data_IF_805513504766
#
_entry.id   IF_805513504766
#
_cell.length_a   1.000
_cell.length_b   1.000
_cell.length_c   1.000
_cell.angle_alpha   90.00
_cell.angle_beta   90.00
_cell.angle_gamma   90.00
#
_symmetry.space_group_name_H-M   'P 1'
#
loop_
_entity.id
_entity.type
_entity.pdbx_description
1 polymer ?
#
# COMPACT_ATOMS: atom_id res chain seq x y z
N UNK A 1 -26.94 18.04 -15.54
CA UNK A 1 -25.86 18.68 -14.38
C UNK A 1 -25.49 17.45 -13.33
N UNK A 2 -24.36 16.72 -13.92
CA UNK A 2 -24.13 15.72 -12.95
C UNK A 2 -23.38 15.82 -12.02
N UNK A 3 -23.94 15.43 -11.05
CA UNK A 3 -22.62 16.06 -9.91
C UNK A 3 -22.18 14.77 -9.68
N UNK A 4 -20.77 15.00 -9.93
CA UNK A 4 -19.35 13.79 -9.61
C UNK A 4 -19.02 13.53 -7.99
N UNK A 5 -20.08 12.38 -7.99
CA UNK A 5 -19.70 12.18 -5.99
C UNK A 5 -18.31 12.04 -6.47
N UNK A 6 -17.51 12.82 -5.50
CA UNK A 6 -16.18 12.76 -5.38
C UNK A 6 -15.94 11.09 -3.97
N UNK A 7 -15.60 10.18 -5.11
CA UNK A 7 -15.57 8.59 -3.82
C UNK A 7 -14.12 9.22 -3.45
N UNK A 8 -15.26 8.98 -1.96
CA UNK A 8 -14.49 8.74 -0.67
C UNK A 8 -13.41 7.03 -0.63
N UNK A 9 -12.96 7.21 -1.48
CA UNK A 9 -11.87 5.99 -1.64
C UNK A 9 -10.42 5.97 -0.49
N UNK A 10 -10.07 7.32 0.06
CA UNK A 10 -8.73 7.34 0.69
C UNK A 10 -9.31 6.98 1.82
N UNK A 11 -10.37 7.57 2.71
CA UNK A 11 -11.11 8.09 3.95
C UNK A 11 -10.42 6.73 4.99
N UNK A 12 -10.00 5.41 4.48
CA UNK A 12 -9.78 3.93 5.28
C UNK A 12 -8.36 3.97 5.20
N UNK A 13 -7.73 4.45 3.69
CA UNK A 13 -6.17 4.40 3.57
C UNK A 13 -5.72 5.74 4.36
N UNK A 14 -4.56 4.96 5.96
CA UNK A 14 -3.93 6.16 6.66
C UNK A 14 -4.90 5.97 7.78
N UNK A 15 -5.57 5.18 8.29
CA UNK A 15 -6.35 5.29 9.08
C UNK A 15 -5.40 4.38 10.45
N UNK A 16 -5.05 4.70 11.89
CA UNK A 16 -4.30 4.11 12.71
C UNK A 16 -5.21 2.57 12.36
N UNK A 17 -3.94 1.75 11.67
CA UNK A 17 -4.34 0.43 12.08
C UNK A 17 -3.87 -0.21 13.22
N UNK A 18 -5.33 -1.42 13.93
CA UNK A 18 -5.43 -1.68 14.88
C UNK A 18 -4.46 -2.70 14.91
N UNK A 19 -3.20 -3.10 15.10
CA UNK A 19 -2.43 -4.25 14.65
C UNK A 19 -2.64 -5.44 15.35
N UNK A 20 -3.78 -5.74 16.17
CA UNK A 20 -3.97 -7.20 16.76
C UNK A 20 -4.99 -7.55 15.64
N UNK A 21 -5.99 -6.77 14.74
CA UNK A 21 -6.55 -7.76 14.05
C UNK A 21 -7.34 -6.90 12.66
N UNK A 22 -6.89 -7.38 12.02
CA UNK A 22 -7.05 -6.69 10.70
C UNK A 22 -8.63 -7.46 10.18
N UNK A 23 -9.69 -7.02 10.49
CA UNK A 23 -10.83 -7.18 9.78
C UNK A 23 -11.57 -5.83 8.87
N UNK A 24 -11.07 -6.08 7.51
CA UNK A 24 -11.59 -5.01 6.78
C UNK A 24 -13.13 -4.99 6.40
N UNK A 25 -14.02 -3.90 6.28
CA UNK A 25 -14.93 -3.68 5.85
C UNK A 25 -15.21 -4.36 4.30
N UNK A 26 -16.54 -4.78 3.93
CA UNK A 26 -16.95 -5.43 2.89
C UNK A 26 -16.67 -4.05 1.50
N UNK A 27 -15.91 -2.76 1.54
CA UNK A 27 -16.23 -1.94 0.84
C UNK A 27 -14.33 -1.94 0.40
N UNK A 28 -13.92 -1.66 1.58
CA UNK A 28 -12.32 -1.88 2.12
C UNK A 28 -12.16 -3.32 1.31
N UNK A 29 -12.79 -4.40 1.34
CA UNK A 29 -12.63 -5.63 0.64
C UNK A 29 -12.32 -5.80 -1.02
N UNK A 30 -13.73 -4.97 -1.58
CA UNK A 30 -14.01 -5.13 -3.06
C UNK A 30 -12.63 -3.50 -3.10
N UNK A 31 -11.74 -2.39 -2.69
CA UNK A 31 -11.34 -1.66 -3.06
C UNK A 31 -10.05 -2.64 -3.10
N UNK A 32 -9.44 -3.73 -2.32
CA UNK A 32 -8.29 -4.27 -2.68
C UNK A 32 -8.41 -5.68 -3.32
N UNK A 33 -9.37 -5.54 -3.68
CA UNK A 33 -9.49 -6.84 -5.01
C UNK A 33 -9.47 -5.81 -6.53
N UNK A 34 -9.85 -5.03 -6.58
CA UNK A 34 -9.69 -4.33 -7.56
C UNK A 34 -8.81 -3.04 -8.00
N UNK A 35 -8.45 -3.18 -7.36
CA UNK A 35 -6.76 -2.03 -7.20
C UNK A 35 -5.56 -2.31 -6.17
N UNK A 36 -5.89 -3.35 -5.81
CA UNK A 36 -4.37 -3.77 -5.02
C UNK A 36 -3.60 -4.68 -6.10
N UNK A 37 -2.20 -4.66 -6.00
CA UNK A 37 -1.37 -4.89 -6.52
C UNK A 37 -2.08 -6.72 -7.08
N UNK A 38 -1.54 -7.27 -8.44
CA UNK A 38 -1.55 -8.81 -8.87
C UNK A 38 -0.71 -9.31 -8.62
N UNK A 39 -0.85 -10.63 -8.36
CA UNK A 39 0.39 -11.61 -9.16
C UNK A 39 0.71 -11.26 -10.30
N UNK A 40 2.22 -11.34 -10.94
CA UNK A 40 2.65 -10.98 -12.07
C UNK A 40 2.74 -9.60 -12.64
N UNK A 41 2.07 -8.72 -12.28
CA UNK A 41 1.94 -6.88 -12.49
C UNK A 41 3.15 -6.97 -11.41
N UNK A 42 3.71 -6.08 -12.46
CA UNK A 42 5.11 -4.99 -11.89
C UNK A 42 4.67 -4.16 -10.49
N UNK A 43 5.60 -4.49 -9.53
CA UNK A 43 5.67 -3.86 -8.30
C UNK A 43 5.87 -2.38 -8.51
N UNK A 44 5.15 -1.42 -7.77
CA UNK A 44 4.75 0.23 -8.03
C UNK A 44 6.44 0.23 -7.14
N UNK A 45 6.81 1.68 -7.80
CA UNK A 45 8.22 1.75 -7.59
C UNK A 45 7.75 2.69 -6.32
N UNK A 46 8.51 2.88 -5.32
CA UNK A 46 8.43 4.08 -4.27
C UNK A 46 9.83 4.08 -3.45
N UNK A 47 9.99 5.55 -2.83
CA UNK A 47 11.39 5.88 -2.27
C UNK A 47 11.06 6.15 -0.83
N UNK A 48 12.12 5.19 -0.18
CA UNK A 48 11.79 5.27 1.34
C UNK A 48 13.19 5.92 2.07
N UNK A 49 12.90 6.58 3.37
CA UNK A 49 14.43 6.88 4.06
C UNK A 49 15.11 5.69 4.60
N UNK A 50 16.11 5.58 4.56
CA UNK A 50 16.94 4.25 5.04
C UNK A 50 17.15 4.87 6.86
N UNK A 51 17.87 3.84 7.45
CA UNK A 51 17.84 3.96 8.93
C UNK A 51 18.83 4.98 9.35
N UNK A 52 19.77 5.32 8.01
CA UNK A 52 21.42 6.51 8.10
C UNK A 52 20.56 7.49 7.92
N UNK A 53 19.37 7.70 7.27
CA UNK A 53 18.52 8.92 6.43
C UNK A 53 19.47 9.42 5.23
N UNK A 54 19.19 8.05 4.36
CA UNK A 54 19.67 8.11 2.73
C UNK A 54 18.08 7.48 2.13
N UNK A 55 18.20 8.01 1.30
CA UNK A 55 17.44 7.52 0.23
C UNK A 55 16.93 6.29 -0.33
N UNK A 56 16.25 5.45 -0.48
CA UNK A 56 16.59 4.04 -1.50
C UNK A 56 14.81 3.80 -2.18
N UNK A 57 15.29 3.79 -3.21
CA UNK A 57 14.05 3.20 -4.45
C UNK A 57 14.30 1.85 -4.85
N UNK A 58 12.33 1.66 -4.54
CA UNK A 58 12.52 0.06 -4.64
C UNK A 58 13.09 -0.60 -6.15
N UNK A 59 13.00 0.12 -7.02
CA UNK A 59 13.67 0.00 -8.60
C UNK A 59 15.11 -0.19 -8.96
N UNK A 60 16.02 0.52 -7.77
CA UNK A 60 17.77 0.44 -7.79
C UNK A 60 17.90 -0.97 -6.82
N UNK A 61 16.78 -2.03 -6.10
CA UNK A 61 17.06 -3.36 -5.49
C UNK A 61 16.74 -4.16 -6.97
N UNK A 62 16.45 -4.05 -7.90
CA UNK A 62 16.07 -5.36 -9.22
C UNK A 62 17.33 -5.53 -9.49
N UNK A 63 17.19 -7.01 -10.29
CA UNK A 63 18.47 -7.86 -10.82
C UNK A 63 18.28 -8.68 -9.89
N UNK A 64 17.60 -9.06 -8.68
CA UNK A 64 17.67 -10.74 -7.80
C UNK A 64 16.20 -10.59 -7.57
N UNK A 65 15.80 -11.74 -7.07
CA UNK A 65 13.96 -12.02 -6.34
C UNK A 65 14.38 -11.16 -5.05
N UNK A 66 13.33 -10.34 -5.10
CA UNK A 66 13.12 -9.09 -3.41
C UNK A 66 11.97 -9.74 -3.16
N UNK A 67 12.24 -9.90 -1.25
CA UNK A 67 10.79 -9.63 -0.43
C UNK A 67 10.87 -8.70 0.09
N UNK A 68 9.43 -7.92 0.29
CA UNK A 68 9.05 -6.80 0.91
C UNK A 68 8.67 -7.28 2.19
N UNK A 69 8.61 -6.85 3.33
CA UNK A 69 8.34 -7.56 4.40
C UNK A 69 8.03 -5.94 5.14
N UNK A 70 6.37 -5.76 5.43
CA UNK A 70 6.03 -4.02 5.87
C UNK A 70 5.59 -5.03 7.22
N UNK A 71 6.60 -4.32 8.23
CA UNK A 71 6.14 -4.31 10.12
C UNK A 71 5.68 -3.13 10.89
N UNK A 72 5.33 -3.46 12.14
CA UNK A 72 4.90 -2.02 12.70
C UNK A 72 5.73 -2.15 14.03
N UNK A 73 6.41 -1.26 14.26
CA UNK A 73 7.03 -1.66 15.69
C UNK A 73 6.18 -0.11 16.60
N UNK A 74 5.23 -1.05 17.26
CA UNK A 74 4.11 -0.47 18.83
C UNK A 74 5.31 -0.25 20.01
#
# INVERSE_FOLDING_TARGET
>A
MVKQETRTETEFLGRPYNFADWRPTAEERVYFQMEGVKVGQMAPDFTLPTLDGTDITLSALRGKPIMLEFGSIT
#
